data_IF_454615934133
#
_entry.id   IF_454615934133
#
_cell.length_a   1.000
_cell.length_b   1.000
_cell.length_c   1.000
_cell.angle_alpha   90.00
_cell.angle_beta   90.00
_cell.angle_gamma   90.00
#
_symmetry.space_group_name_H-M   'P 1'
#
loop_
_entity.id
_entity.type
_entity.pdbx_description
1 polymer ?
#
# COMPACT_ATOMS: atom_id res chain seq x y z
N UNK A 1 6.72 -4.35 -27.29
CA UNK A 1 5.56 -5.24 -26.35
C UNK A 1 4.40 -5.16 -27.14
N UNK A 2 3.68 -6.17 -26.94
CA UNK A 2 2.47 -6.94 -27.91
C UNK A 2 1.31 -5.22 -27.73
N UNK A 3 1.05 -4.91 -28.62
CA UNK A 3 0.17 -4.12 -28.80
C UNK A 3 -1.37 -4.86 -27.78
N UNK A 4 -1.43 -4.30 -27.00
CA UNK A 4 -3.13 -4.73 -26.50
C UNK A 4 -4.47 -3.56 -26.53
N UNK A 5 -5.30 -4.26 -27.21
CA UNK A 5 -6.34 -3.01 -27.45
C UNK A 5 -7.39 -3.28 -26.17
N UNK A 6 -8.02 -2.22 -25.16
CA UNK A 6 -8.77 -2.74 -24.50
C UNK A 6 -10.28 -1.48 -24.41
N UNK A 7 -11.03 -2.20 -24.70
CA UNK A 7 -12.52 -1.72 -24.79
C UNK A 7 -12.94 -0.98 -23.46
N UNK A 8 -12.76 0.46 -23.24
CA UNK A 8 -13.49 1.07 -22.33
C UNK A 8 -14.69 1.75 -22.47
N UNK A 9 -15.50 1.91 -21.65
CA UNK A 9 -16.43 2.96 -21.48
C UNK A 9 -16.44 4.17 -21.98
N UNK A 10 -17.37 5.41 -22.41
CA UNK A 10 -16.76 6.36 -22.33
C UNK A 10 -16.26 7.38 -21.46
N UNK A 11 -16.85 7.09 -20.42
CA UNK A 11 -16.72 7.50 -18.88
C UNK A 11 -15.30 7.38 -18.52
N UNK A 12 -15.20 6.45 -18.70
CA UNK A 12 -13.87 5.88 -18.25
C UNK A 12 -12.65 6.29 -19.18
N UNK A 13 -12.69 6.12 -20.31
CA UNK A 13 -12.11 7.49 -21.36
C UNK A 13 -12.02 8.71 -20.73
N UNK A 14 -12.74 9.48 -20.96
CA UNK A 14 -13.06 10.81 -20.17
C UNK A 14 -12.09 11.01 -19.21
N UNK A 15 -12.32 10.19 -18.32
CA UNK A 15 -11.70 10.62 -16.98
C UNK A 15 -9.93 10.25 -17.66
N UNK A 16 -9.54 9.12 -18.01
CA UNK A 16 -8.20 9.35 -18.44
C UNK A 16 -7.82 10.24 -18.84
N UNK A 17 -8.14 10.68 -20.06
CA UNK A 17 -7.94 12.40 -20.39
C UNK A 17 -7.84 13.31 -19.61
N UNK A 18 -8.98 13.44 -18.61
CA UNK A 18 -9.15 14.34 -17.58
C UNK A 18 -7.59 14.13 -16.74
N UNK A 19 -7.31 12.99 -16.54
CA UNK A 19 -5.92 12.87 -15.50
C UNK A 19 -4.86 13.34 -16.32
N UNK A 20 -4.99 13.19 -17.42
CA UNK A 20 -3.62 13.41 -18.38
C UNK A 20 -3.17 14.45 -18.62
N UNK A 21 -4.23 14.99 -18.71
CA UNK A 21 -4.41 16.74 -18.89
C UNK A 21 -4.07 17.68 -17.52
N UNK A 22 -4.59 17.04 -16.13
CA UNK A 22 -4.13 17.77 -15.13
C UNK A 22 -2.65 17.22 -14.41
N UNK A 23 -2.31 16.08 -14.97
CA UNK A 23 -0.61 15.69 -14.19
C UNK A 23 0.65 15.72 -15.27
N UNK A 24 0.28 16.45 -16.64
CA UNK A 24 1.04 15.73 -17.56
C UNK A 24 1.67 14.85 -18.50
N UNK A 25 1.07 13.63 -17.70
CA UNK A 25 1.05 12.11 -18.04
C UNK A 25 0.38 11.80 -19.13
N UNK A 26 1.06 10.94 -19.49
CA UNK A 26 0.49 10.00 -20.63
C UNK A 26 -0.95 9.40 -20.37
N UNK A 27 -1.86 8.81 -21.40
CA UNK A 27 -2.84 8.03 -21.05
C UNK A 27 -2.23 6.70 -20.35
N UNK A 28 -1.60 6.12 -21.05
CA UNK A 28 -0.64 5.05 -20.74
C UNK A 28 -0.04 5.13 -19.10
N UNK A 29 0.41 6.12 -18.75
CA UNK A 29 1.36 6.40 -17.63
C UNK A 29 0.34 6.31 -16.47
N UNK A 30 -0.50 6.85 -16.83
CA UNK A 30 -1.88 7.02 -15.92
C UNK A 30 -2.30 5.80 -15.47
N UNK A 31 -2.68 4.90 -16.53
CA UNK A 31 -3.04 3.78 -16.67
C UNK A 31 -2.14 2.68 -15.77
N UNK A 32 -0.72 2.59 -15.83
CA UNK A 32 0.33 1.96 -15.21
C UNK A 32 0.35 2.77 -13.52
N UNK A 33 -0.20 3.78 -13.36
CA UNK A 33 -0.28 4.20 -12.12
C UNK A 33 -1.51 3.94 -11.56
N UNK A 34 -2.29 3.54 -12.35
CA UNK A 34 -3.67 3.21 -11.86
C UNK A 34 -4.13 1.77 -11.43
N UNK A 35 -3.02 0.75 -12.51
CA UNK A 35 -3.27 -0.19 -11.96
C UNK A 35 -1.88 -0.78 -10.69
N UNK A 36 -0.99 -0.08 -10.45
CA UNK A 36 -0.22 -0.27 -9.24
C UNK A 36 -0.88 -0.05 -8.19
N UNK A 37 -1.67 1.07 -7.94
CA UNK A 37 -2.54 1.28 -7.33
C UNK A 37 -3.68 0.45 -6.76
N UNK A 38 -4.21 0.33 -7.65
CA UNK A 38 -4.98 -1.14 -7.31
C UNK A 38 -4.62 -2.44 -6.82
N UNK A 39 -3.27 -2.71 -7.56
CA UNK A 39 -2.40 -3.95 -6.96
C UNK A 39 -2.40 -3.50 -5.61
N UNK A 40 -1.52 -2.38 -5.17
CA UNK A 40 -1.34 -2.26 -3.87
C UNK A 40 -2.81 -2.02 -3.11
N UNK A 41 -3.57 -1.74 -3.39
CA UNK A 41 -5.21 -1.72 -2.40
C UNK A 41 -5.56 -3.15 -2.40
N UNK A 42 -5.81 -4.30 -3.09
CA UNK A 42 -5.83 -5.29 -3.11
C UNK A 42 -4.96 -6.36 -2.12
N UNK A 43 -3.59 -6.28 -2.43
CA UNK A 43 -2.68 -6.40 -1.04
C UNK A 43 -2.85 -5.82 0.42
N UNK A 44 -3.09 -4.61 0.72
CA UNK A 44 -3.85 -4.38 2.08
C UNK A 44 -4.75 -4.85 2.53
N UNK A 45 -5.75 -4.90 1.45
CA UNK A 45 -7.25 -5.71 1.98
C UNK A 45 -6.84 -6.79 2.34
N UNK A 46 -6.36 -7.57 1.36
CA UNK A 46 -5.59 -9.07 2.06
C UNK A 46 -4.89 -9.41 3.23
N UNK A 47 -4.10 -8.14 3.39
CA UNK A 47 -3.22 -8.07 4.50
C UNK A 47 -4.60 -7.96 6.14
N UNK A 48 -4.98 -6.83 6.20
CA UNK A 48 -6.01 -6.68 6.96
C UNK A 48 -6.80 -7.65 6.94
N UNK A 49 -7.70 -8.62 6.44
CA UNK A 49 -8.72 -9.42 6.05
C UNK A 49 -7.80 -10.65 7.15
N UNK A 50 -6.44 -10.69 6.37
CA UNK A 50 -5.74 -11.71 7.37
C UNK A 50 -5.60 -11.73 9.17
N UNK A 51 -5.20 -10.43 8.92
CA UNK A 51 -4.99 -9.38 10.19
C UNK A 51 -6.18 -10.17 11.17
N UNK A 52 -7.41 -9.60 10.84
CA UNK A 52 -8.43 -9.82 11.61
C UNK A 52 -8.94 -11.07 11.85
N UNK A 53 -8.83 -12.05 10.98
CA UNK A 53 -8.62 -13.26 11.13
C UNK A 53 -8.12 -14.36 12.03
N UNK A 54 -6.58 -12.90 12.37
CA UNK A 54 -5.67 -14.11 13.37
C UNK A 54 -5.94 -13.13 14.68
N UNK A 55 -6.51 -11.54 15.11
CA UNK A 55 -7.08 -11.53 15.76
C UNK A 55 -8.58 -11.78 16.63
N UNK A 56 -9.54 -12.52 15.76
CA UNK A 56 -10.30 -13.46 16.13
C UNK A 56 -10.32 -14.81 16.70
N UNK A 57 -8.86 -15.47 16.85
CA UNK A 57 -7.96 -16.12 17.22
C UNK A 57 -7.23 -15.71 18.73
N UNK A 58 -7.75 -15.96 19.15
CA UNK A 58 -7.46 -15.30 20.82
C UNK A 58 -6.01 -16.20 21.40
N UNK A 59 -5.87 -17.75 20.84
CA UNK A 59 -4.29 -18.00 21.49
C UNK A 59 -3.21 -17.29 20.35
N UNK A 60 -3.17 -17.41 19.16
CA UNK A 60 -2.83 -16.94 18.35
C UNK A 60 -2.14 -14.98 18.07
N UNK A 61 -3.26 -14.62 18.50
CA UNK A 61 -3.43 -13.29 19.05
C UNK A 61 -2.30 -12.52 20.13
N UNK A 62 -2.51 -13.81 21.45
CA UNK A 62 -1.58 -13.17 22.12
C UNK A 62 -0.20 -13.91 22.03
N UNK A 63 -0.09 -14.76 20.96
CA UNK A 63 1.62 -14.88 20.26
C UNK A 63 1.31 -14.04 19.74
N UNK A 64 1.06 -13.36 18.79
CA UNK A 64 1.37 -12.10 18.23
C UNK A 64 1.46 -10.78 18.73
N UNK A 65 1.28 -10.83 20.21
CA UNK A 65 1.43 -9.16 20.73
C UNK A 65 2.08 -9.44 21.38
N UNK A 66 3.09 -11.05 22.22
CA UNK A 66 4.11 -11.08 22.86
C UNK A 66 5.07 -10.72 21.57
N UNK A 67 4.98 -11.42 20.52
CA UNK A 67 6.10 -10.76 19.39
C UNK A 67 6.22 -9.84 19.11
N UNK A 68 5.36 -9.00 19.37
CA UNK A 68 5.36 -7.54 18.90
C UNK A 68 5.80 -6.44 20.06
N UNK A 69 5.40 -7.19 21.43
CA UNK A 69 6.07 -6.58 22.73
C UNK A 69 7.92 -6.67 22.49
N UNK A 70 7.83 -7.89 21.91
CA UNK A 70 9.62 -8.29 22.22
C UNK A 70 10.21 -6.98 21.26
N UNK A 71 9.82 -6.74 20.25
CA UNK A 71 10.04 -5.90 18.97
C UNK A 71 9.85 -4.68 19.01
N UNK A 72 8.93 -3.99 20.65
CA UNK A 72 9.29 -2.46 20.82
C UNK A 72 10.10 -2.00 21.68
N UNK A 73 10.95 -3.77 22.26
CA UNK A 73 12.05 -3.27 22.80
C UNK A 73 13.31 -2.53 22.26
N UNK A 74 13.31 -2.96 20.42
CA UNK A 74 14.36 -2.46 19.87
C UNK A 74 13.63 -1.24 19.66
N UNK A 75 12.71 -0.45 20.01
CA UNK A 75 12.55 0.69 19.09
C UNK A 75 13.78 1.88 19.04
N UNK A 76 14.24 1.81 20.19
CA UNK A 76 15.84 2.69 20.66
C UNK A 76 16.68 2.41 20.40
N UNK A 77 16.68 0.94 19.33
CA UNK A 77 18.25 0.56 18.86
C UNK A 77 18.30 1.89 17.99
N UNK A 78 19.88 2.42 17.71
CA UNK A 78 20.27 3.05 16.97
C UNK A 78 19.56 4.47 16.64
N UNK A 79 18.87 4.84 17.53
CA UNK A 79 18.35 6.50 18.21
C UNK A 79 19.66 6.60 18.98
N UNK A 80 20.46 7.52 18.33
CA UNK A 80 21.45 8.07 19.54
C UNK A 80 20.54 9.38 20.10
N UNK A 81 20.31 9.52 21.52
CA UNK A 81 20.17 10.42 22.34
C UNK A 81 20.88 11.27 22.48
N UNK A 82 20.50 12.02 21.41
CA UNK A 82 21.91 13.28 20.87
C UNK A 82 22.33 13.86 22.04
N UNK A 83 23.48 13.74 22.94
CA UNK A 83 24.41 14.35 23.42
C UNK A 83 24.16 15.77 22.86
N UNK A 84 23.37 16.88 23.79
CA UNK A 84 23.41 18.09 23.67
C UNK A 84 24.94 18.61 23.90
N UNK A 85 25.40 19.76 22.88
CA UNK A 85 25.69 20.90 23.89
C UNK A 85 27.03 20.32 24.39
N UNK A 86 28.28 21.19 23.87
CA UNK A 86 29.44 21.45 23.64
C UNK A 86 30.14 22.22 22.70
#
# INVERSE_FOLDING_TARGET
MPELKINMSETTHHTLLKLANSSGDTIQEILDKAIENYRRNLFLVQANESFLRLRNNETLWQEEIAEREAWDQTLADGIDSGRGIN
#
